data_IF_487213146602
#
_entry.id   IF_487213146602
#
_cell.length_a   1.000
_cell.length_b   1.000
_cell.length_c   1.000
_cell.angle_alpha   90.00
_cell.angle_beta   90.00
_cell.angle_gamma   90.00
#
_symmetry.space_group_name_H-M   'P 1'
#
loop_
_entity.id
_entity.type
_entity.pdbx_description
1 polymer ?
#
# COMPACT_ATOMS: atom_id res chain seq x y z
N UNK A 1 41.19 30.10 11.95
CA UNK A 1 41.19 29.46 11.36
C UNK A 1 39.94 28.21 11.57
N UNK A 2 38.90 28.36 11.97
CA UNK A 2 38.08 27.45 13.06
C UNK A 2 37.50 26.25 12.31
N UNK A 3 38.29 25.34 13.03
CA UNK A 3 38.09 23.37 12.78
C UNK A 3 36.56 23.18 12.71
N UNK A 4 35.99 23.27 11.65
CA UNK A 4 34.57 22.63 11.33
C UNK A 4 34.69 21.48 11.49
N UNK A 5 34.85 20.86 13.07
CA UNK A 5 34.48 19.23 13.17
C UNK A 5 33.32 18.70 12.04
N UNK A 6 33.34 18.20 11.36
CA UNK A 6 31.93 17.44 10.64
C UNK A 6 32.20 16.28 11.69
N UNK A 7 31.40 16.43 12.17
CA UNK A 7 30.29 15.55 13.34
C UNK A 7 29.80 14.38 12.20
N UNK A 8 30.46 13.01 12.23
CA UNK A 8 30.66 11.95 11.26
C UNK A 8 28.80 11.90 12.15
N UNK A 9 27.74 11.73 11.95
CA UNK A 9 26.31 11.66 12.30
C UNK A 9 26.48 10.34 12.32
N UNK A 10 26.72 9.92 13.62
CA UNK A 10 26.69 8.22 14.29
C UNK A 10 25.06 7.39 13.14
N UNK A 11 25.74 6.76 12.46
CA UNK A 11 24.85 6.03 11.87
C UNK A 11 23.85 4.96 12.83
N UNK A 12 23.95 4.89 13.72
CA UNK A 12 22.79 4.52 14.84
C UNK A 12 22.03 5.65 15.51
N UNK A 13 21.31 6.49 14.15
CA UNK A 13 20.38 7.21 14.34
C UNK A 13 19.00 6.21 14.97
N UNK A 14 18.18 6.77 16.14
CA UNK A 14 17.33 6.04 16.19
C UNK A 14 16.24 5.87 15.12
N UNK A 15 15.87 4.85 14.36
CA UNK A 15 14.86 4.53 13.40
C UNK A 15 13.34 5.06 13.81
N UNK A 16 12.51 5.58 12.81
CA UNK A 16 11.64 6.54 13.35
C UNK A 16 10.32 4.83 13.24
N UNK A 17 10.37 4.41 14.50
CA UNK A 17 9.42 3.62 14.51
C UNK A 17 7.81 4.22 13.72
N UNK A 18 7.41 2.34 13.05
CA UNK A 18 6.16 2.65 12.95
C UNK A 18 4.95 2.46 13.77
N UNK A 19 3.91 2.72 13.69
CA UNK A 19 2.63 2.04 14.59
C UNK A 19 2.70 0.94 14.50
N UNK A 20 2.89 0.28 13.33
CA UNK A 20 2.47 -1.49 13.42
C UNK A 20 3.96 -2.17 12.68
N UNK A 21 4.13 -3.54 12.65
CA UNK A 21 4.73 -4.25 11.86
C UNK A 21 4.06 -4.46 10.38
N UNK A 22 4.88 -4.28 9.38
CA UNK A 22 4.03 -4.81 8.07
C UNK A 22 4.58 -5.54 7.49
N UNK A 23 3.96 -6.23 6.59
CA UNK A 23 5.04 -7.43 5.86
C UNK A 23 4.42 -7.03 3.86
N UNK A 24 5.44 -7.34 3.66
CA UNK A 24 4.92 -7.28 1.73
C UNK A 24 5.39 -8.85 1.02
N UNK A 25 3.69 -9.32 0.22
CA UNK A 25 3.74 -9.98 -0.03
C UNK A 25 3.38 -10.19 -1.42
N UNK A 26 3.67 -11.01 -2.11
CA UNK A 26 3.28 -11.36 -3.87
C UNK A 26 2.67 -12.35 -3.79
N UNK A 27 1.65 -12.18 -4.72
CA UNK A 27 1.37 -13.17 -5.32
C UNK A 27 1.15 -13.42 -6.69
N UNK A 28 1.95 -14.39 -7.36
CA UNK A 28 2.30 -14.54 -8.88
C UNK A 28 0.85 -15.22 -9.31
N UNK A 29 0.19 -15.42 -9.73
CA UNK A 29 -1.20 -15.76 -10.46
C UNK A 29 -0.47 -16.86 -11.09
N UNK A 30 0.18 -18.18 -11.03
CA UNK A 30 -0.14 -19.21 -11.87
C UNK A 30 -1.27 -19.15 -12.87
N UNK A 31 -1.11 -18.97 -14.28
CA UNK A 31 -2.55 -19.11 -15.12
C UNK A 31 -2.58 -20.69 -15.24
N UNK A 32 -2.25 -21.74 -14.43
CA UNK A 32 -2.30 -22.84 -14.08
C UNK A 32 -2.31 -23.30 -12.48
N UNK A 33 -3.64 -23.30 -11.60
CA UNK A 33 -4.37 -24.26 -10.36
C UNK A 33 -5.28 -23.41 -9.75
N UNK A 34 -6.67 -24.55 -9.92
CA UNK A 34 -7.59 -24.19 -9.56
C UNK A 34 -7.89 -24.20 -7.91
N UNK A 35 -6.90 -23.99 -7.51
CA UNK A 35 -6.48 -23.88 -5.55
C UNK A 35 -7.29 -22.77 -5.21
N UNK A 36 -8.03 -22.47 -4.17
CA UNK A 36 -9.34 -21.39 -3.59
C UNK A 36 -8.20 -21.23 -2.50
N UNK A 37 -6.61 -21.07 -2.14
CA UNK A 37 -5.75 -20.97 -1.56
C UNK A 37 -4.28 -19.79 -1.95
N UNK A 38 -4.30 -18.59 -1.38
CA UNK A 38 -3.53 -17.60 -2.21
C UNK A 38 -2.09 -18.06 -2.28
N UNK A 39 -1.61 -18.22 -3.19
CA UNK A 39 0.20 -18.74 -3.41
C UNK A 39 0.84 -17.34 -2.89
N UNK A 40 0.72 -16.38 -2.18
CA UNK A 40 1.50 -15.19 -1.66
C UNK A 40 2.17 -15.50 -0.65
N UNK A 41 3.53 -15.15 -1.04
CA UNK A 41 4.63 -15.53 -0.18
C UNK A 41 5.28 -14.10 0.38
N UNK A 42 5.34 -14.06 1.88
CA UNK A 42 5.80 -12.65 2.57
C UNK A 42 7.60 -12.86 2.07
N UNK A 43 7.80 -11.58 1.33
CA UNK A 43 8.79 -11.41 1.09
C UNK A 43 9.88 -10.20 1.66
N UNK A 44 9.64 -9.25 2.64
CA UNK A 44 10.20 -8.58 3.73
C UNK A 44 8.94 -8.19 4.36
N UNK A 45 9.65 -8.21 5.80
CA UNK A 45 9.31 -7.35 7.20
C UNK A 45 9.87 -6.07 7.19
N UNK A 46 9.29 -5.32 8.03
CA UNK A 46 9.51 -4.02 8.48
C UNK A 46 8.69 -3.50 9.63
N UNK A 47 9.21 -2.80 10.60
CA UNK A 47 8.79 -1.67 11.10
C UNK A 47 9.21 -0.14 11.59
N UNK A 48 10.08 0.34 10.70
CA UNK A 48 10.18 1.23 10.54
C UNK A 48 10.51 2.45 9.47
N UNK A 49 10.42 3.61 9.54
CA UNK A 49 9.89 4.41 8.17
C UNK A 49 11.31 4.22 7.22
N UNK A 50 12.90 4.02 8.14
CA UNK A 50 13.62 3.62 7.17
C UNK A 50 13.61 2.29 6.52
N UNK A 51 13.17 1.46 6.96
CA UNK A 51 13.03 0.50 6.49
C UNK A 51 11.56 -0.22 5.74
N UNK A 52 10.57 0.55 5.51
CA UNK A 52 9.55 1.03 4.74
C UNK A 52 10.28 1.72 3.61
N UNK A 53 11.25 2.43 3.18
CA UNK A 53 11.79 3.11 2.18
C UNK A 53 12.67 2.02 1.75
N UNK A 54 13.19 1.47 2.31
CA UNK A 54 14.35 0.55 1.72
C UNK A 54 13.42 -0.38 1.13
N UNK A 55 12.76 -1.03 1.56
CA UNK A 55 11.69 -2.20 0.96
C UNK A 55 11.07 -1.38 -0.62
N UNK A 56 10.27 -0.50 -0.46
CA UNK A 56 9.20 0.27 -1.11
C UNK A 56 10.43 0.77 -2.33
N UNK A 57 11.53 1.20 -2.40
CA UNK A 57 12.31 1.80 -3.05
C UNK A 57 12.98 0.41 -4.03
N UNK A 58 12.73 -0.58 -3.98
CA UNK A 58 13.21 -2.31 -4.54
C UNK A 58 11.78 -2.54 -5.18
N UNK A 59 10.70 -2.38 -4.86
CA UNK A 59 9.73 -2.27 -5.43
C UNK A 59 8.96 -1.97 -6.90
N UNK A 60 9.56 -3.27 -8.20
CA UNK A 60 9.23 -2.71 -9.33
C UNK A 60 8.05 -1.70 -9.78
N UNK A 61 8.22 -0.48 -10.88
CA UNK A 61 7.29 0.58 -11.01
C UNK A 61 5.99 -0.21 -11.42
N UNK A 62 4.92 0.35 -10.97
CA UNK A 62 3.50 -0.63 -11.43
C UNK A 62 3.45 -0.19 -13.44
N UNK A 63 4.28 0.35 -13.63
CA UNK A 63 4.44 1.04 -15.38
C UNK A 63 4.66 -0.10 -16.10
N UNK A 64 5.38 -0.78 -15.28
CA UNK A 64 6.17 -2.16 -16.20
C UNK A 64 5.80 -3.75 -15.40
N UNK A 65 4.99 -3.82 -14.64
CA UNK A 65 4.33 -4.76 -13.66
C UNK A 65 3.54 -5.48 -14.96
N UNK A 66 4.42 -6.96 -14.59
CA UNK A 66 3.35 -7.77 -14.98
C UNK A 66 1.66 -8.21 -14.85
N UNK A 67 1.21 -8.51 -15.70
CA UNK A 67 -0.35 -8.50 -15.74
C UNK A 67 -0.40 -9.82 -15.01
N UNK A 68 -1.25 -9.50 -13.81
CA UNK A 68 -1.60 -11.20 -12.99
C UNK A 68 -0.81 -11.08 -11.73
N UNK A 69 0.10 -10.70 -11.20
CA UNK A 69 0.71 -10.13 -10.29
C UNK A 69 0.31 -9.03 -9.07
N UNK A 70 -0.72 -9.86 -8.16
CA UNK A 70 -1.03 -8.80 -7.06
C UNK A 70 -0.02 -8.79 -5.73
N UNK A 71 0.09 -7.60 -5.21
CA UNK A 71 1.09 -7.17 -4.32
C UNK A 71 -0.23 -6.82 -3.23
N UNK A 72 0.70 -6.87 -1.94
CA UNK A 72 -0.19 -7.09 -0.66
C UNK A 72 1.12 -6.39 0.40
N UNK A 73 0.41 -4.82 0.86
CA UNK A 73 1.13 -5.17 1.91
C UNK A 73 0.22 -4.80 3.18
N UNK A 74 0.72 -5.57 4.48
CA UNK A 74 -0.13 -6.01 5.33
C UNK A 74 0.64 -5.95 6.54
N UNK A 75 -0.41 -5.40 7.81
CA UNK A 75 0.29 -5.34 9.01
C UNK A 75 0.62 -6.68 9.59
N UNK A 76 1.79 -6.88 10.01
CA UNK A 76 1.44 -8.47 10.51
C UNK A 76 0.86 -9.40 11.29
N UNK A 77 0.86 -10.48 10.92
CA UNK A 77 -0.50 -11.08 11.27
C UNK A 77 -1.21 -11.07 10.98
N UNK A 78 -1.49 -10.61 9.46
CA UNK A 78 -3.31 -10.39 9.18
C UNK A 78 -3.02 -10.82 7.64
N UNK A 79 -4.41 -11.80 6.89
CA UNK A 79 -4.65 -11.97 5.85
C UNK A 79 -5.45 -11.22 5.27
N UNK A 80 -4.95 -11.02 3.70
CA UNK A 80 -6.43 -10.09 2.71
C UNK A 80 -7.73 -10.99 3.28
N UNK A 81 -8.08 -11.71 3.50
CA UNK A 81 -9.25 -12.87 3.47
C UNK A 81 -10.17 -12.14 4.48
N UNK A 82 -9.62 -11.27 5.70
CA UNK A 82 -10.29 -11.14 6.92
C UNK A 82 -11.25 -9.73 7.08
N UNK A 83 -11.99 -9.64 5.60
CA UNK A 83 -12.96 -8.40 6.10
C UNK A 83 -13.43 -7.79 4.85
N UNK A 84 -13.61 -5.87 4.80
CA UNK A 84 -14.17 -5.62 3.85
C UNK A 84 -12.80 -4.97 3.14
N UNK A 85 -13.32 -4.59 1.89
CA UNK A 85 -12.20 -3.94 0.86
C UNK A 85 -12.82 -2.54 -0.10
N UNK A 86 -11.85 -1.69 0.16
CA UNK A 86 -12.63 -0.41 -0.99
C UNK A 86 -11.36 -0.89 -2.01
N UNK A 87 -11.83 -0.46 -3.22
CA UNK A 87 -11.19 -0.86 -4.37
C UNK A 87 -11.25 0.90 -5.35
N UNK A 88 -10.33 1.18 -5.37
CA UNK A 88 -10.42 2.13 -6.16
C UNK A 88 -9.34 2.08 -7.91
N UNK A 89 -9.88 2.45 -8.58
CA UNK A 89 -9.47 2.37 -9.94
C UNK A 89 -9.01 3.18 -10.46
N UNK A 90 -8.22 3.13 -11.41
CA UNK A 90 -7.28 4.45 -11.91
C UNK A 90 -7.10 3.71 -13.46
N UNK A 91 -7.62 4.43 -14.59
CA UNK A 91 -7.43 4.38 -15.96
C UNK A 91 -6.20 4.14 -16.25
N UNK A 92 -5.61 3.82 -17.54
CA UNK A 92 -4.57 3.38 -18.22
C UNK A 92 -4.08 4.93 -19.17
N UNK A 93 -4.97 5.88 -18.56
CA UNK A 93 -4.59 7.30 -19.51
C UNK A 93 -3.65 7.98 -18.44
N UNK A 94 -3.84 7.67 -17.20
CA UNK A 94 -3.04 8.45 -15.85
C UNK A 94 -2.01 7.18 -15.36
N UNK A 95 -1.32 6.25 -16.35
CA UNK A 95 -0.72 5.53 -16.07
C UNK A 95 1.32 6.05 -15.56
N UNK A 96 1.06 7.03 -16.28
CA UNK A 96 2.55 7.68 -15.98
C UNK A 96 2.01 8.03 -14.01
N UNK A 97 1.44 8.07 -13.62
CA UNK A 97 1.45 8.89 -12.26
C UNK A 97 1.07 7.20 -11.30
N UNK A 98 0.56 6.53 -11.70
CA UNK A 98 0.12 5.38 -11.24
C UNK A 98 1.02 4.53 -9.53
N UNK A 99 2.45 5.29 -10.24
CA UNK A 99 3.27 5.38 -9.14
C UNK A 99 3.45 6.27 -7.87
N UNK A 100 3.18 7.12 -8.43
CA UNK A 100 2.84 8.09 -7.22
C UNK A 100 1.64 8.50 -6.53
N UNK A 101 0.52 7.63 -7.51
CA UNK A 101 -0.70 7.90 -6.86
C UNK A 101 -0.90 6.38 -5.66
N UNK A 102 -0.30 5.38 -5.89
CA UNK A 102 0.29 4.15 -4.89
C UNK A 102 0.69 4.80 -4.03
N UNK A 103 2.02 5.70 -3.77
CA UNK A 103 3.01 5.94 -3.05
C UNK A 103 1.91 6.58 -2.39
N UNK A 104 1.19 7.88 -2.54
CA UNK A 104 0.37 8.76 -1.88
C UNK A 104 -0.54 7.86 -0.53
N UNK A 105 -1.18 6.72 -1.30
CA UNK A 105 -2.07 5.60 -0.77
C UNK A 105 -1.26 4.88 -0.03
N UNK A 106 -0.41 4.15 0.10
CA UNK A 106 0.37 3.65 0.57
C UNK A 106 1.13 4.19 1.76
N UNK A 107 1.61 5.50 1.91
CA UNK A 107 2.22 6.73 2.88
C UNK A 107 1.03 6.79 4.03
N UNK A 108 -0.40 7.41 3.59
CA UNK A 108 -1.82 7.07 4.28
C UNK A 108 -2.32 5.90 5.13
N UNK A 109 -1.76 4.69 4.87
CA UNK A 109 -1.81 3.34 5.10
C UNK A 109 -0.79 3.30 6.04
N UNK A 110 0.76 3.54 5.87
CA UNK A 110 2.13 3.04 7.11
C UNK A 110 1.75 3.78 7.70
N UNK A 111 1.63 5.47 7.35
CA UNK A 111 1.60 6.20 8.49
C UNK A 111 0.41 6.75 9.87
N UNK A 112 -0.53 5.90 9.31
CA UNK A 112 -1.58 5.77 10.24
C UNK A 112 -2.88 7.15 10.54
N UNK A 113 -2.78 7.35 9.06
CA UNK A 113 -3.48 8.78 9.02
C UNK A 113 -4.81 8.64 8.31
N UNK A 114 -4.95 6.78 7.78
CA UNK A 114 -6.19 7.01 7.08
C UNK A 114 -7.43 6.37 8.51
N UNK A 115 -8.61 6.91 7.93
CA UNK A 115 -9.83 6.43 8.64
C UNK A 115 -9.68 5.30 8.80
N UNK A 116 -10.27 4.82 10.56
CA UNK A 116 -10.48 3.53 10.24
C UNK A 116 -9.02 2.57 10.57
N UNK A 117 -8.05 3.63 11.35
CA UNK A 117 -6.79 2.50 10.79
C UNK A 117 -6.48 1.28 11.77
N UNK A 118 -7.39 1.48 12.82
CA UNK A 118 -7.21 0.21 14.04
C UNK A 118 -8.00 -0.62 13.56
N UNK A 119 -8.68 -0.91 12.39
CA UNK A 119 -9.43 -2.27 11.66
C UNK A 119 -8.58 -2.28 10.09
N UNK A 120 -7.62 -1.49 9.83
CA UNK A 120 -7.11 -1.81 8.51
C UNK A 120 -6.50 -2.71 8.81
N UNK A 121 -6.62 -3.75 7.88
CA UNK A 121 -5.56 -4.92 7.58
C UNK A 121 -4.61 -5.10 6.99
N UNK A 122 -4.81 -4.11 5.77
CA UNK A 122 -3.64 -3.56 4.94
C UNK A 122 -4.32 -2.90 3.50
N UNK A 123 -2.99 -3.08 2.85
CA UNK A 123 -3.74 -2.47 1.04
C UNK A 123 -2.51 -3.28 -0.13
N UNK A 124 -3.53 -3.45 -0.69
CA UNK A 124 -3.03 -4.30 -1.83
C UNK A 124 -3.32 -3.41 -3.55
N UNK A 125 -1.95 -3.95 -4.65
CA UNK A 125 -2.58 -3.29 -6.05
C UNK A 125 -2.99 -4.47 -6.88
N UNK A 126 -3.20 -4.11 -7.79
CA UNK A 126 -2.88 -5.13 -9.05
C UNK A 126 -3.18 -4.82 -10.20
N UNK A 127 -2.43 -4.76 -11.23
CA UNK A 127 -2.33 -4.21 -12.41
C UNK A 127 -2.66 -4.84 -13.88
N UNK A 128 -3.86 -4.19 -14.68
CA UNK A 128 -4.45 -4.85 -15.59
C UNK A 128 -4.54 -3.91 -16.61
N UNK A 129 -5.70 -3.55 -17.35
CA UNK A 129 -6.05 -2.60 -17.79
C UNK A 129 -6.30 -1.21 -17.16
N UNK A 130 -6.08 -1.59 -15.63
CA UNK A 130 -6.65 -0.68 -15.03
C UNK A 130 -5.53 -0.74 -13.82
N UNK A 131 -5.01 0.20 -12.78
CA UNK A 131 -4.28 0.27 -11.91
C UNK A 131 -5.74 -0.06 -10.97
N UNK A 132 -5.91 -1.25 -10.26
CA UNK A 132 -6.31 -0.78 -8.40
C UNK A 132 -6.28 -1.38 -7.59
N UNK A 133 -6.26 -0.13 -7.02
CA UNK A 133 -6.09 -0.42 -5.47
C UNK A 133 -6.77 -1.16 -4.24
N UNK A 134 -6.78 -1.88 -3.39
CA UNK A 134 -7.75 -2.23 -2.31
C UNK A 134 -6.90 -2.23 -1.33
N UNK A 135 -7.89 -1.50 -0.63
CA UNK A 135 -7.68 -1.15 0.88
C UNK A 135 -8.87 -1.90 2.18
N UNK A 136 -7.81 -3.03 2.74
CA UNK A 136 -8.45 -3.78 3.36
C UNK A 136 -8.95 -3.57 4.81
N UNK A 137 -9.95 -3.99 5.64
CA UNK A 137 -10.34 -4.07 6.83
C UNK A 137 -10.72 -4.99 7.22
N UNK A 138 -10.86 -5.57 8.71
CA UNK A 138 -11.32 -6.27 9.18
C UNK A 138 -12.80 -6.74 9.68
N UNK A 139 -13.19 -5.66 9.38
CA UNK A 139 -14.59 -5.09 9.63
C UNK A 139 -15.56 -4.18 8.90
N UNK A 140 -16.93 -4.17 8.82
CA UNK A 140 -17.56 -3.57 8.04
C UNK A 140 -17.85 -2.30 8.55
N UNK A 141 -18.40 -0.96 7.98
CA UNK A 141 -18.83 0.34 8.72
C UNK A 141 -19.39 1.14 7.62
N UNK A 142 -21.06 1.58 8.15
CA UNK A 142 -21.75 2.16 7.37
C UNK A 142 -21.18 3.05 6.37
N UNK A 143 -20.21 4.43 6.97
CA UNK A 143 -19.86 5.37 6.93
C UNK A 143 -18.47 5.00 6.47
N UNK A 144 -17.45 4.26 6.40
CA UNK A 144 -16.37 3.48 6.10
C UNK A 144 -15.94 4.29 4.75
N UNK A 145 -16.63 3.63 3.92
CA UNK A 145 -16.81 4.80 2.25
C UNK A 145 -16.62 6.07 2.41
N UNK A 146 -17.64 6.91 3.12
CA UNK A 146 -17.59 8.05 2.69
C UNK A 146 -16.19 8.54 3.30
N UNK A 147 -15.87 7.97 4.58
CA UNK A 147 -14.39 8.88 5.48
C UNK A 147 -13.21 8.32 4.33
N UNK A 148 -13.17 7.23 4.25
CA UNK A 148 -11.86 6.66 3.44
C UNK A 148 -12.06 8.03 2.15
N UNK A 149 -12.92 7.76 1.42
CA UNK A 149 -13.35 8.52 0.25
C UNK A 149 -12.34 10.23 0.65
N UNK A 150 -12.97 10.57 1.95
CA UNK A 150 -12.77 11.97 1.98
C UNK A 150 -11.43 12.57 2.13
N UNK A 151 -10.43 11.28 2.82
CA UNK A 151 -9.08 10.74 3.13
C UNK A 151 -8.64 11.15 2.01
N UNK A 152 -8.81 10.08 0.88
CA UNK A 152 -8.25 10.06 -0.45
C UNK A 152 -8.17 11.16 -0.95
N UNK A 153 -9.27 11.72 -1.25
CA UNK A 153 -9.96 13.01 -1.98
C UNK A 153 -8.80 14.53 -1.23
N UNK A 154 -8.34 14.10 -0.09
CA UNK A 154 -7.51 15.57 0.52
C UNK A 154 -6.16 15.34 -0.02
N UNK A 155 -5.58 13.71 -0.85
CA UNK A 155 -4.38 13.58 -1.63
C UNK A 155 -4.69 15.05 -2.54
N UNK A 156 -3.56 15.60 -3.19
CA UNK A 156 -3.48 16.30 -4.35
C UNK A 156 -3.72 15.94 -5.73
N UNK A 157 -4.72 16.09 -6.28
CA UNK A 157 -5.16 15.85 -8.09
C UNK A 157 -5.83 14.46 -8.15
N UNK A 158 -5.91 13.42 -6.96
CA UNK A 158 -6.82 12.15 -6.48
C UNK A 158 -8.39 12.35 -7.30
N UNK A 159 -8.46 13.11 -7.35
CA UNK A 159 -9.88 13.18 -7.45
C UNK A 159 -10.12 12.96 -8.98
N UNK A 160 -9.12 13.70 -9.64
CA UNK A 160 -9.10 13.49 -11.15
C UNK A 160 -8.99 12.49 -12.03
N UNK A 161 -7.76 11.67 -11.24
CA UNK A 161 -7.38 10.70 -11.28
C UNK A 161 -7.99 8.98 -11.45
N UNK A 162 -9.17 9.50 -10.39
CA UNK A 162 -9.88 8.32 -9.42
C UNK A 162 -10.68 8.17 -10.78
N UNK A 163 -10.83 6.37 -11.13
CA UNK A 163 -11.85 6.38 -12.20
C UNK A 163 -13.56 5.87 -11.95
N UNK A 164 -13.23 5.17 -10.78
CA UNK A 164 -14.03 4.54 -10.11
C UNK A 164 -13.63 4.10 -8.18
N UNK A 165 -14.20 4.69 -7.34
CA UNK A 165 -14.45 3.81 -6.11
C UNK A 165 -15.65 2.78 -5.86
N UNK A 166 -15.14 1.84 -5.25
CA UNK A 166 -16.43 0.93 -4.91
C UNK A 166 -15.82 -0.03 -3.83
N UNK A 167 -17.31 -0.67 -2.86
CA UNK A 167 -16.78 -1.26 -1.75
C UNK A 167 -17.00 -2.17 -2.41
N UNK A 168 -16.47 -3.70 -1.21
CA UNK A 168 -16.99 -5.40 -1.53
C UNK A 168 -16.48 -5.81 -0.11
N UNK A 169 -17.75 -6.56 0.10
CA UNK A 169 -17.37 -7.28 1.55
C UNK A 169 -16.64 -8.92 0.91
#
# INVERSE_FOLDING_TARGET
>A
MTEEVWKIRNYNEEKHQLSDCWELWVDEMSESFSSSELNARSIAIFQTVEEFWSVYSSMSSLQVMPKGVDVYLLKSGNSPNNGQKIILSFSEKVKSEWDLIYQQIVLLCVGSTISYYTSLVGISYSVGSSLKISIWYSGSNETMLSDVVRDINLIPNMVEHTTRISIKN
#
